data_IF_667534739929
#
_entry.id   IF_667534739929
#
_cell.length_a   1.000
_cell.length_b   1.000
_cell.length_c   1.000
_cell.angle_alpha   90.00
_cell.angle_beta   90.00
_cell.angle_gamma   90.00
#
_symmetry.space_group_name_H-M   'P 1'
#
loop_
_entity.id
_entity.type
_entity.pdbx_description
1 polymer ?
#
# COMPACT_ATOMS: atom_id res chain seq x y z
N UNK A 1 8.51 -30.40 3.47
CA UNK A 1 7.80 -30.49 5.20
C UNK A 1 7.37 -29.33 5.31
N UNK A 2 5.62 -29.46 4.94
CA UNK A 2 5.18 -28.13 5.50
C UNK A 2 4.89 -27.78 6.68
N UNK A 3 4.82 -26.20 7.30
CA UNK A 3 5.16 -26.18 8.27
C UNK A 3 3.41 -25.36 8.52
N UNK A 4 2.92 -25.10 9.59
CA UNK A 4 1.41 -24.03 9.58
C UNK A 4 2.19 -22.58 9.58
N UNK A 5 1.65 -21.67 9.00
CA UNK A 5 1.94 -20.28 9.32
C UNK A 5 0.74 -19.50 9.93
N UNK A 6 0.68 -18.42 10.54
CA UNK A 6 -0.07 -17.59 11.16
C UNK A 6 0.21 -16.65 10.07
N UNK A 7 -1.26 -16.14 9.48
CA UNK A 7 -1.05 -15.03 8.22
C UNK A 7 -0.64 -13.73 9.13
N UNK A 8 -1.02 -13.47 10.57
CA UNK A 8 -0.37 -12.34 10.84
C UNK A 8 0.46 -11.90 11.15
N UNK A 9 1.10 -13.33 11.73
CA UNK A 9 2.14 -12.88 11.79
C UNK A 9 3.25 -12.90 10.46
N UNK A 10 3.07 -13.66 9.64
CA UNK A 10 3.46 -13.12 8.21
C UNK A 10 3.11 -11.73 7.77
N UNK A 11 2.47 -11.46 7.93
CA UNK A 11 2.24 -10.09 7.84
C UNK A 11 2.68 -9.22 8.16
N UNK A 12 3.00 -8.75 9.75
CA UNK A 12 4.14 -8.53 10.34
C UNK A 12 5.38 -8.90 10.08
N UNK A 13 5.93 -9.83 9.48
CA UNK A 13 7.01 -10.26 9.08
C UNK A 13 7.63 -9.63 7.34
N UNK A 14 6.18 -9.68 7.15
CA UNK A 14 6.59 -9.11 5.34
C UNK A 14 6.94 -7.49 5.28
N UNK A 15 5.72 -7.32 6.46
CA UNK A 15 6.06 -5.28 6.80
C UNK A 15 7.17 -4.92 7.24
N UNK A 16 7.70 -5.72 8.10
CA UNK A 16 9.08 -5.05 8.99
C UNK A 16 10.41 -5.63 7.15
N UNK A 17 10.22 -6.27 6.55
CA UNK A 17 10.75 -6.63 5.53
C UNK A 17 10.45 -5.21 4.32
N UNK A 18 9.17 -5.20 4.35
CA UNK A 18 9.40 -3.95 3.23
C UNK A 18 9.44 -2.77 3.58
N UNK A 19 9.82 -1.74 5.07
CA UNK A 19 10.03 -0.97 5.71
C UNK A 19 11.61 -0.84 5.60
N UNK A 20 12.14 -2.19 5.94
CA UNK A 20 13.91 -1.69 6.13
C UNK A 20 13.78 -1.73 4.10
N UNK A 21 13.42 -2.51 3.13
CA UNK A 21 13.76 -2.29 1.77
C UNK A 21 13.78 -0.82 1.34
N UNK A 22 12.41 -0.54 2.00
CA UNK A 22 12.15 1.19 1.59
C UNK A 22 13.58 2.16 2.13
N UNK A 23 13.46 1.88 3.35
CA UNK A 23 14.53 2.81 3.65
C UNK A 23 15.90 2.53 3.18
N UNK A 24 16.20 1.63 3.03
CA UNK A 24 18.01 1.27 2.35
C UNK A 24 17.97 1.01 0.54
N UNK A 25 16.47 1.19 0.22
CA UNK A 25 16.72 1.37 -1.36
C UNK A 25 17.09 2.59 -1.59
N UNK A 26 18.29 1.96 -2.84
CA UNK A 26 19.09 3.18 -3.52
C UNK A 26 18.59 3.25 -5.04
N UNK A 27 17.71 2.07 -4.96
CA UNK A 27 17.21 2.02 -6.95
C UNK A 27 15.98 1.65 -6.85
N UNK A 28 15.25 1.52 -8.15
CA UNK A 28 13.97 1.09 -8.33
C UNK A 28 13.45 -0.33 -7.63
N UNK A 29 14.65 -1.14 -7.79
CA UNK A 29 14.38 -2.28 -7.70
C UNK A 29 14.10 -2.51 -6.36
N UNK A 30 14.36 -1.73 -5.03
CA UNK A 30 14.50 -1.88 -4.52
C UNK A 30 13.16 -1.63 -3.57
N UNK A 31 12.81 -0.46 -4.20
CA UNK A 31 11.42 0.07 -3.89
C UNK A 31 10.18 -0.16 -4.95
N UNK A 32 10.56 -1.12 -5.90
CA UNK A 32 9.34 -2.09 -6.34
C UNK A 32 9.55 -3.51 -5.11
N UNK A 33 10.41 -4.27 -4.92
CA UNK A 33 10.17 -5.23 -3.97
C UNK A 33 9.44 -4.91 -2.54
N UNK A 34 9.73 -3.34 -2.01
CA UNK A 34 9.30 -2.97 -1.00
C UNK A 34 7.89 -2.60 -1.83
N UNK A 35 7.49 -2.53 -2.26
CA UNK A 35 5.96 -1.69 -2.74
C UNK A 35 5.04 -3.51 -2.90
N UNK A 36 6.03 -4.37 -3.40
CA UNK A 36 5.15 -5.97 -3.47
C UNK A 36 5.02 -6.35 -1.87
N UNK A 37 5.62 -6.28 -1.42
CA UNK A 37 6.08 -7.14 0.10
C UNK A 37 4.89 -6.31 0.71
N UNK A 38 4.87 -4.64 0.87
CA UNK A 38 3.52 -3.80 1.86
C UNK A 38 2.50 -4.09 0.63
N UNK A 39 2.40 -4.44 -0.31
CA UNK A 39 0.88 -5.18 -0.78
C UNK A 39 0.75 -6.35 -0.23
N UNK A 40 1.11 -7.18 -0.44
CA UNK A 40 0.67 -8.76 -0.16
C UNK A 40 0.64 -8.28 1.87
N UNK A 41 1.07 -7.69 2.39
CA UNK A 41 0.25 -6.92 4.23
C UNK A 41 -0.88 -6.64 3.36
N UNK A 42 -1.16 -5.81 2.72
CA UNK A 42 -2.24 -5.76 2.48
C UNK A 42 -3.35 -6.61 2.08
N UNK A 43 -3.43 -7.30 1.05
CA UNK A 43 -3.83 -8.26 0.60
C UNK A 43 -4.10 -9.14 1.89
N UNK A 44 -3.44 -9.68 2.98
CA UNK A 44 -3.63 -10.28 3.80
C UNK A 44 -4.81 -9.21 4.87
N UNK A 45 -4.37 -8.35 5.23
CA UNK A 45 -5.09 -7.73 6.41
C UNK A 45 -6.45 -7.22 6.27
N UNK A 46 -6.70 -6.51 4.42
CA UNK A 46 -7.60 -6.04 4.17
C UNK A 46 -9.26 -6.89 4.14
N UNK A 47 -9.07 -8.16 3.78
CA UNK A 47 -10.39 -9.29 3.96
C UNK A 47 -10.45 -9.75 5.20
N UNK A 48 -9.86 -9.56 6.59
CA UNK A 48 -9.70 -9.84 8.17
C UNK A 48 -10.18 -8.42 8.51
N UNK A 49 -9.21 -7.26 8.17
CA UNK A 49 -10.18 -5.36 8.49
C UNK A 49 -11.79 -5.62 8.00
N UNK A 50 -12.32 -6.09 7.05
CA UNK A 50 -13.23 -5.60 6.52
C UNK A 50 -14.50 -6.63 7.09
N UNK A 51 -13.74 -7.81 7.95
CA UNK A 51 -14.60 -8.38 8.29
C UNK A 51 -14.99 -8.26 9.93
N UNK A 52 -13.77 -7.55 10.27
CA UNK A 52 -13.90 -6.41 11.40
C UNK A 52 -15.02 -5.16 11.70
N UNK A 53 -15.15 -4.53 10.35
CA UNK A 53 -15.73 -3.32 9.78
C UNK A 53 -16.79 -3.84 9.49
N UNK A 54 -17.29 -4.92 9.19
CA UNK A 54 -19.04 -5.71 8.31
C UNK A 54 -19.47 -5.50 9.44
N UNK A 55 -18.94 -6.14 11.03
CA UNK A 55 -19.47 -6.16 11.88
C UNK A 55 -19.90 -5.05 12.57
N UNK A 56 -19.93 -3.81 12.25
CA UNK A 56 -20.88 -2.37 12.21
C UNK A 56 -20.37 -0.84 11.99
N UNK A 57 -19.26 -1.00 10.77
CA UNK A 57 -18.96 0.31 10.58
C UNK A 57 -18.53 0.17 8.52
N UNK A 58 -18.74 1.05 7.94
CA UNK A 58 -18.31 1.02 6.46
C UNK A 58 -16.69 0.84 6.77
N UNK A 59 -16.09 0.63 5.78
CA UNK A 59 -14.59 0.78 5.94
C UNK A 59 -14.76 2.75 5.30
N UNK A 60 -14.79 3.07 6.61
CA UNK A 60 -14.16 4.94 6.18
C UNK A 60 -12.58 4.58 5.99
N UNK A 61 -12.63 5.93 4.56
CA UNK A 61 -11.07 5.84 4.30
C UNK A 61 -10.54 6.44 5.32
N UNK A 62 -8.99 5.86 5.53
CA UNK A 62 -8.39 6.65 6.73
C UNK A 62 -8.25 8.06 6.59
N UNK A 63 -8.11 8.93 7.78
CA UNK A 63 -7.80 10.61 7.39
C UNK A 63 -6.40 10.03 5.86
N UNK A 64 -5.08 9.54 6.66
CA UNK A 64 -4.35 9.47 5.52
C UNK A 64 -4.85 9.13 4.58
N UNK A 65 -5.01 8.24 4.09
CA UNK A 65 -5.88 7.76 2.94
C UNK A 65 -6.68 9.17 2.05
N UNK A 66 -7.11 9.93 2.70
CA UNK A 66 -7.57 11.01 2.51
C UNK A 66 -7.16 12.13 2.24
N UNK A 67 -6.03 12.58 3.16
CA UNK A 67 -5.33 13.49 3.28
C UNK A 67 -4.09 13.07 1.69
N UNK A 68 -3.35 12.13 1.43
CA UNK A 68 -2.67 11.65 0.56
C UNK A 68 -3.86 11.65 -1.02
N UNK A 69 -4.50 11.59 -0.90
CA UNK A 69 -5.77 11.53 -1.96
C UNK A 69 -5.68 12.99 -2.53
N UNK A 70 -5.96 14.02 -1.97
CA UNK A 70 -5.87 15.64 -2.05
C UNK A 70 -4.26 16.09 -2.56
N UNK A 71 -3.45 15.30 -1.87
CA UNK A 71 -2.05 15.64 -2.41
C UNK A 71 -1.94 15.02 -3.70
N UNK A 72 -2.45 14.21 -4.13
CA UNK A 72 -2.17 13.43 -5.51
C UNK A 72 -3.31 14.03 -6.46
N UNK A 73 -4.32 14.86 -5.69
CA UNK A 73 -5.38 15.38 -6.54
C UNK A 73 -4.42 16.64 -7.33
N UNK A 74 -3.48 17.11 -6.40
CA UNK A 74 -2.46 18.29 -6.70
C UNK A 74 -1.42 17.97 -7.77
N UNK A 75 -0.89 16.64 -7.87
CA UNK A 75 -0.31 16.09 -8.80
C UNK A 75 -0.69 15.85 -10.10
N UNK A 76 -1.95 14.95 -10.16
CA UNK A 76 -2.89 15.04 -10.82
C UNK A 76 -3.28 16.33 -11.93
N UNK A 77 -3.08 17.85 -11.51
CA UNK A 77 -2.80 18.55 -12.39
C UNK A 77 -2.52 18.42 -13.79
N UNK A 78 -2.48 17.32 -14.32
CA UNK A 78 -2.83 17.26 -16.11
C UNK A 78 -4.24 17.20 -16.60
N UNK A 79 -5.57 17.28 -15.54
CA UNK A 79 -6.83 16.85 -16.51
C UNK A 79 -7.60 18.24 -15.60
N UNK A 80 -7.94 19.32 -16.34
CA UNK A 80 -8.80 20.41 -15.79
C UNK A 80 -10.11 20.40 -15.15
N UNK A 81 -10.20 20.99 -14.08
CA UNK A 81 -12.04 21.41 -13.45
C UNK A 81 -12.50 20.26 -12.94
N UNK A 82 -12.59 21.54 -11.50
CA UNK A 82 -13.38 20.97 -10.64
C UNK A 82 -13.70 19.86 -9.56
N UNK A 83 -13.58 20.09 -8.55
CA UNK A 83 -13.08 18.75 -7.03
C UNK A 83 -14.66 18.20 -6.80
N UNK A 84 -14.97 16.79 -7.34
CA UNK A 84 -15.35 16.05 -6.84
C UNK A 84 -15.40 15.26 -5.58
N UNK A 85 -16.09 14.87 -5.11
CA UNK A 85 -16.37 13.70 -3.47
C UNK A 85 -15.94 12.39 -4.13
N UNK A 86 -16.14 12.13 -5.49
CA UNK A 86 -15.52 10.73 -5.85
C UNK A 86 -14.15 10.59 -6.64
N UNK A 87 -13.35 11.69 -6.04
CA UNK A 87 -11.91 11.68 -6.22
C UNK A 87 -10.73 10.96 -5.32
N UNK A 88 -11.38 11.01 -4.43
CA UNK A 88 -10.63 10.33 -3.02
C UNK A 88 -10.55 8.82 -3.60
N UNK A 89 -11.66 8.17 -4.17
CA UNK A 89 -11.66 6.58 -4.72
C UNK A 89 -10.88 6.80 -6.00
N UNK A 90 -11.01 7.44 -6.56
CA UNK A 90 -10.04 7.88 -8.16
C UNK A 90 -8.62 7.71 -7.82
N UNK A 91 -8.14 8.87 -6.73
CA UNK A 91 -6.65 8.60 -6.90
C UNK A 91 -6.20 7.55 -5.57
N UNK A 92 -7.08 6.97 -4.61
CA UNK A 92 -6.65 5.82 -4.04
C UNK A 92 -6.99 4.77 -5.23
N UNK A 93 -7.67 4.18 -6.17
CA UNK A 93 -7.28 3.28 -7.17
C UNK A 93 -6.11 3.54 -8.38
N UNK A 94 -5.38 5.01 -8.40
CA UNK A 94 -4.39 5.04 -9.06
C UNK A 94 -3.20 4.95 -8.08
N UNK A 95 -3.39 4.81 -7.19
CA UNK A 95 -2.17 4.47 -5.66
C UNK A 95 -1.97 2.75 -5.61
N UNK A 96 -3.52 1.99 -6.12
CA UNK A 96 -3.28 0.32 -6.47
C UNK A 96 -2.42 -0.04 -7.87
N UNK A 97 -2.25 1.23 -8.85
CA UNK A 97 -1.94 0.92 -10.04
C UNK A 97 -0.72 0.27 -10.08
N UNK A 98 0.60 1.05 -9.37
CA UNK A 98 1.47 0.63 -9.50
C UNK A 98 1.87 -0.79 -8.83
N UNK A 99 1.41 -0.86 -7.70
CA UNK A 99 0.84 -2.24 -7.44
C UNK A 99 0.90 -3.56 -7.93
N UNK A 100 -0.66 -3.26 -8.52
CA UNK A 100 -1.18 -3.90 -9.55
C UNK A 100 -0.68 -4.05 -10.79
N UNK A 101 -0.10 -2.77 -11.78
CA UNK A 101 0.57 -3.79 -13.25
C UNK A 101 1.82 -4.62 -12.47
N UNK A 102 2.48 -4.30 -10.97
CA UNK A 102 3.52 -5.23 -10.99
C UNK A 102 3.11 -6.71 -10.36
N UNK A 103 1.86 -6.82 -10.05
CA UNK A 103 1.46 -7.75 -9.27
C UNK A 103 0.41 -8.73 -10.34
N UNK A 104 -0.16 -8.18 -11.43
CA UNK A 104 -0.84 -8.78 -12.22
C UNK A 104 -0.93 -8.35 -13.67
N UNK A 105 0.16 -7.83 -13.91
CA UNK A 105 0.34 -7.54 -15.43
C UNK A 105 0.22 -8.58 -16.11
N UNK A 106 -0.52 -7.88 -17.41
CA UNK A 106 -1.67 -8.91 -18.25
C UNK A 106 -3.40 -9.23 -17.73
N UNK A 107 -3.03 -7.96 -16.64
CA UNK A 107 -4.99 -8.08 -16.31
C UNK A 107 -5.35 -6.59 -15.76
N UNK A 108 -5.78 -5.84 -16.77
CA UNK A 108 -6.17 -5.12 -16.63
C UNK A 108 -8.08 -4.87 -16.03
N UNK A 109 -7.94 -4.36 -15.20
CA UNK A 109 -9.73 -4.05 -14.74
C UNK A 109 -10.62 -3.61 -15.66
N UNK A 110 -11.35 -4.73 -16.58
CA UNK A 110 -12.09 -4.65 -17.71
C UNK A 110 -11.95 -4.73 -18.76
N UNK A 111 -10.90 -5.25 -19.39
CA UNK A 111 -10.45 -6.03 -20.78
C UNK A 111 -9.60 -6.93 -20.21
N UNK A 112 -9.85 -8.50 -19.89
CA UNK A 112 -9.19 -9.65 -19.99
C UNK A 112 -8.47 -9.70 -21.51
N UNK A 113 -8.08 -8.70 -22.07
CA UNK A 113 -7.53 -8.88 -23.47
C UNK A 113 -6.06 -8.48 -23.60
N UNK A 114 -5.48 -7.51 -22.63
CA UNK A 114 -4.21 -6.87 -22.30
C UNK A 114 -3.35 -8.00 -22.66
N UNK A 115 -2.33 -9.25 -23.20
CA UNK A 115 -1.73 -9.84 -23.41
C UNK A 115 -0.52 -9.78 -22.18
N UNK A 116 0.24 -10.25 -22.14
CA UNK A 116 1.22 -9.84 -20.84
C UNK A 116 2.18 -9.43 -21.92
N UNK A 117 2.32 -9.87 -22.93
CA UNK A 117 3.54 -8.83 -23.44
C UNK A 117 3.10 -7.33 -24.02
N UNK A 118 1.70 -7.07 -24.05
CA UNK A 118 1.43 -5.92 -24.48
C UNK A 118 1.08 -4.99 -22.82
N UNK A 119 1.54 -5.42 -21.90
CA UNK A 119 1.21 -4.38 -20.61
C UNK A 119 2.28 -5.08 -19.74
N UNK A 120 3.54 -4.20 -20.32
CA UNK A 120 4.97 -4.23 -19.74
C UNK A 120 5.54 -2.96 -19.44
N UNK A 121 4.82 -2.12 -19.53
CA UNK A 121 4.89 -0.51 -19.56
C UNK A 121 4.22 -0.06 -18.75
N UNK A 122 4.92 1.29 -16.94
CA UNK A 122 3.92 1.99 -16.35
C UNK A 122 4.47 2.91 -15.91
N UNK A 123 3.78 3.90 -15.86
CA UNK A 123 4.40 5.39 -15.09
C UNK A 123 3.99 5.37 -13.74
N UNK A 124 5.54 5.56 -12.55
CA UNK A 124 4.99 5.44 -11.69
C UNK A 124 6.55 6.29 -10.91
N UNK A 125 5.93 7.02 -9.49
CA UNK A 125 7.69 7.05 -8.53
C UNK A 125 7.83 6.15 -7.86
N UNK A 126 8.31 5.23 -7.72
CA UNK A 126 8.24 3.75 -7.19
C UNK A 126 8.51 4.26 -5.53
N UNK A 127 9.98 5.21 -5.33
CA UNK A 127 10.70 5.76 -3.93
C UNK A 127 8.92 6.24 -3.14
N UNK A 128 7.74 7.42 -3.75
CA UNK A 128 7.24 7.62 -2.96
C UNK A 128 5.70 6.80 -3.28
N UNK A 129 5.53 5.41 -3.79
CA UNK A 129 4.29 4.69 -3.94
C UNK A 129 4.72 3.43 -2.92
N UNK A 130 6.40 3.48 -2.69
CA UNK A 130 6.75 2.00 -1.79
C UNK A 130 6.60 2.78 -0.27
N UNK A 131 7.22 4.18 -0.17
CA UNK A 131 7.08 5.04 1.56
C UNK A 131 5.89 4.71 1.71
N UNK A 132 4.89 5.08 0.76
CA UNK A 132 2.87 4.84 1.02
C UNK A 132 2.38 3.84 1.36
N UNK A 133 2.93 2.65 0.68
CA UNK A 133 2.42 1.38 0.67
C UNK A 133 2.74 0.73 2.10
N UNK A 134 3.49 1.09 2.31
CA UNK A 134 4.46 0.77 3.80
C UNK A 134 3.71 1.56 4.98
N UNK A 135 3.50 2.68 4.53
CA UNK A 135 2.82 3.38 5.34
C UNK A 135 1.27 3.46 5.67
N UNK A 136 0.91 2.79 4.60
CA UNK A 136 -0.57 2.10 4.53
C UNK A 136 -0.66 0.92 5.55
N UNK A 137 0.28 -0.03 5.02
CA UNK A 137 0.33 -1.23 5.66
C UNK A 137 0.71 -1.37 6.95
N UNK A 138 1.71 -0.34 8.01
CA UNK A 138 1.45 0.16 8.65
C UNK A 138 0.97 0.35 9.52
N UNK A 139 -0.58 1.55 9.28
CA UNK A 139 -1.78 1.93 9.91
C UNK A 139 -2.86 1.10 9.45
N UNK A 140 -2.97 0.02 8.47
CA UNK A 140 -3.85 -1.22 8.45
C UNK A 140 -3.39 -2.13 9.87
N UNK A 141 -1.62 -2.44 9.64
CA UNK A 141 -1.76 -3.48 10.99
C UNK A 141 -1.85 -3.15 12.73
N UNK A 142 -1.87 -1.60 12.53
CA UNK A 142 -1.85 -0.86 13.76
C UNK A 142 -3.43 -0.90 14.06
N UNK A 143 -4.40 -1.40 13.08
CA UNK A 143 -6.21 -1.47 13.58
C UNK A 143 -6.52 -2.91 14.21
N UNK A 144 -5.47 -4.10 13.85
CA UNK A 144 -5.50 -4.95 14.47
C UNK A 144 -5.99 -4.90 15.76
N UNK A 145 -6.69 -5.71 16.55
CA UNK A 145 -7.08 -6.09 17.68
C UNK A 145 -5.90 -7.01 18.41
N UNK A 146 -4.40 -6.68 18.32
CA UNK A 146 -3.35 -7.42 18.80
C UNK A 146 -2.75 -7.11 20.12
N UNK A 147 -2.89 -8.32 20.98
CA UNK A 147 -1.69 -7.67 22.54
C UNK A 147 -0.53 -7.59 22.06
N UNK A 148 0.31 -5.95 22.50
CA UNK A 148 1.61 -5.23 22.34
C UNK A 148 1.98 -6.92 22.64
N UNK A 149 2.35 -7.32 23.96
CA UNK A 149 3.16 -8.04 24.36
C UNK A 149 3.38 -9.67 23.27
N UNK A 150 2.89 -9.91 22.36
CA UNK A 150 3.07 -11.16 20.94
C UNK A 150 3.62 -10.33 19.80
N UNK A 151 3.76 -9.17 19.78
CA UNK A 151 4.69 -8.56 18.84
C UNK A 151 5.87 -8.40 18.90
N UNK A 152 6.49 -8.86 17.88
CA UNK A 152 8.12 -8.55 17.84
C UNK A 152 8.71 -6.92 18.31
N UNK A 153 9.94 -6.81 19.17
CA UNK A 153 10.07 -5.49 19.26
C UNK A 153 10.57 -4.82 18.60
N UNK A 154 10.95 -5.10 17.21
CA UNK A 154 11.17 -4.48 16.06
C UNK A 154 9.68 -3.88 15.35
N UNK A 155 8.57 -5.02 15.66
CA UNK A 155 7.33 -4.91 14.72
C UNK A 155 6.73 -3.98 15.63
N UNK A 156 6.51 -4.12 16.89
CA UNK A 156 6.09 -2.97 18.06
C UNK A 156 7.08 -1.47 17.87
N UNK A 157 8.40 -1.35 17.14
CA UNK A 157 8.89 -0.08 17.10
C UNK A 157 8.63 0.50 15.82
N UNK A 158 8.14 -0.14 15.13
CA UNK A 158 8.06 0.30 13.44
C UNK A 158 6.64 0.45 13.74
N UNK A 159 5.12 -0.22 14.65
CA UNK A 159 3.86 0.40 14.80
C UNK A 159 4.03 1.69 15.35
N UNK A 160 5.02 2.29 16.34
CA UNK A 160 5.15 3.19 17.21
C UNK A 160 5.83 4.68 16.75
N UNK A 161 6.91 4.00 15.52
CA UNK A 161 7.86 4.94 15.08
C UNK A 161 6.67 5.93 13.86
N UNK A 162 6.82 7.27 13.75
CA UNK A 162 6.58 8.03 12.77
C UNK A 162 7.28 7.38 11.39
N UNK A 163 6.39 6.95 10.35
CA UNK A 163 6.90 6.99 8.96
C UNK A 163 6.37 8.27 8.36
N UNK A 164 7.68 8.72 7.80
CA UNK A 164 7.57 9.84 7.29
C UNK A 164 7.05 10.18 5.54
N UNK A 165 6.52 10.11 5.21
CA UNK A 165 5.95 10.11 3.42
C UNK A 165 6.78 11.44 3.44
N UNK A 166 7.85 11.07 2.22
CA UNK A 166 8.56 11.93 1.52
C UNK A 166 7.55 12.42 0.58
N UNK A 167 6.94 14.36 0.74
CA UNK A 167 6.29 14.84 -0.62
C UNK A 167 7.55 14.72 -1.60
N UNK A 168 7.18 14.39 -2.55
CA UNK A 168 8.18 14.21 -3.77
C UNK A 168 7.89 15.93 -4.21
N UNK A 169 9.56 16.43 -3.98
CA UNK A 169 10.24 17.97 -4.54
C UNK A 169 11.64 17.36 -4.34
N UNK A 170 11.83 17.84 -5.85
CA UNK A 170 13.34 18.09 -6.38
C UNK A 170 13.90 16.55 -7.55
N UNK A 171 13.55 17.31 -8.69
CA UNK A 171 13.89 16.70 -9.89
C UNK A 171 13.77 17.45 -10.98
#
# INVERSE_FOLDING_TARGET
MYKRHDKLELAGQLLLEAARECRSATSDVGYAKSLLLAGAVENILTPYLDELSAAGSKPEYTPRQVEMARHMENFAGAFAGEPPSGDIAAALKFLRNPYNHLKHAGKDRGNDKSLPSEDLMFYADLRNEADWMVAMAIEDYSRLPLNPENLSGELLELLQSFWPIRAGREG
#
